data_IF_501690463140
#
_entry.id   IF_501690463140
#
_cell.length_a   1.000
_cell.length_b   1.000
_cell.length_c   1.000
_cell.angle_alpha   90.00
_cell.angle_beta   90.00
_cell.angle_gamma   90.00
#
_symmetry.space_group_name_H-M   'P 1'
#
loop_
_entity.id
_entity.type
_entity.pdbx_description
1 polymer ?
#
# COMPACT_ATOMS: atom_id res chain seq x y z
N UNK A 1 21.68 16.97 38.77
CA UNK A 1 20.58 18.43 38.43
C UNK A 1 20.32 18.82 37.09
N UNK A 2 18.94 18.17 37.45
CA UNK A 2 17.70 18.61 36.01
C UNK A 2 17.88 20.41 35.78
N UNK A 3 18.49 20.75 34.30
CA UNK A 3 17.93 22.18 33.99
C UNK A 3 16.68 22.14 33.80
N UNK A 4 15.44 22.95 34.71
CA UNK A 4 14.51 23.34 34.16
C UNK A 4 13.99 23.99 33.02
N UNK A 5 12.87 23.32 31.90
CA UNK A 5 12.33 23.51 30.80
C UNK A 5 12.94 24.79 30.47
N UNK A 6 13.07 25.34 29.28
CA UNK A 6 13.07 26.40 28.40
C UNK A 6 12.10 27.58 28.51
N UNK A 7 11.85 28.45 29.26
CA UNK A 7 10.72 29.32 29.20
C UNK A 7 10.56 30.03 28.55
N UNK A 8 9.43 29.71 27.58
CA UNK A 8 9.43 30.81 26.61
C UNK A 8 8.82 32.07 26.47
N UNK A 9 9.54 33.31 26.26
CA UNK A 9 9.33 34.43 26.49
C UNK A 9 7.81 35.22 25.48
N UNK A 10 7.60 36.17 26.21
CA UNK A 10 6.41 36.59 26.61
C UNK A 10 6.22 37.25 24.73
N UNK A 11 7.12 38.17 24.40
CA UNK A 11 7.11 38.03 22.69
C UNK A 11 6.89 36.84 22.07
N UNK A 12 7.10 35.62 22.62
CA UNK A 12 6.80 34.52 21.50
C UNK A 12 5.92 34.25 21.79
N UNK A 13 5.52 34.21 23.01
CA UNK A 13 3.86 33.83 23.75
C UNK A 13 2.67 34.81 22.61
N UNK A 14 3.30 35.82 22.34
CA UNK A 14 2.28 36.84 22.08
C UNK A 14 1.98 36.74 20.45
N UNK A 15 3.35 36.41 19.82
CA UNK A 15 3.76 35.89 18.53
C UNK A 15 3.12 34.80 18.03
N UNK A 16 2.80 33.99 19.06
CA UNK A 16 2.13 32.49 18.61
C UNK A 16 0.93 32.72 19.05
N UNK A 17 0.27 33.58 19.97
CA UNK A 17 -1.02 33.98 20.15
C UNK A 17 -1.70 35.11 18.95
N UNK A 18 -1.03 35.62 18.33
CA UNK A 18 -1.60 36.69 17.08
C UNK A 18 -1.23 35.51 16.00
N UNK A 19 -0.67 34.99 15.67
CA UNK A 19 -0.47 34.02 14.70
C UNK A 19 -1.70 32.73 14.59
N UNK A 20 -2.70 32.29 16.32
CA UNK A 20 -3.28 31.26 16.31
C UNK A 20 -4.58 32.48 16.88
N UNK A 21 -4.67 33.64 15.97
CA UNK A 21 -5.70 34.35 16.71
C UNK A 21 -7.18 33.68 15.62
N UNK A 22 -8.28 33.87 16.51
CA UNK A 22 -9.37 33.24 15.91
C UNK A 22 -9.62 33.65 14.88
N UNK A 23 -9.37 35.16 14.67
CA UNK A 23 -9.69 35.42 12.90
C UNK A 23 -8.71 35.05 12.09
N UNK A 24 -7.80 34.03 12.36
CA UNK A 24 -6.94 33.43 11.01
C UNK A 24 -7.38 31.96 11.54
N UNK A 25 -7.92 31.50 12.92
CA UNK A 25 -8.14 29.86 13.03
C UNK A 25 -9.26 29.86 12.37
N UNK A 26 -9.35 29.05 11.01
CA UNK A 26 -10.02 28.85 9.69
C UNK A 26 -10.63 29.61 8.55
N UNK A 27 -9.68 30.35 8.39
CA UNK A 27 -9.63 31.53 6.91
C UNK A 27 -8.69 30.76 6.07
N UNK A 28 -9.72 30.53 5.03
CA UNK A 28 -8.61 30.12 4.01
C UNK A 28 -7.51 30.69 3.34
N UNK A 29 -6.53 31.11 3.55
CA UNK A 29 -5.68 31.58 2.82
C UNK A 29 -5.07 31.97 1.69
N UNK A 30 -5.62 30.84 1.00
CA UNK A 30 -5.31 31.23 -0.80
C UNK A 30 -6.35 30.63 -1.41
N UNK A 31 -6.32 31.36 -3.24
CA UNK A 31 -7.24 30.71 -3.91
C UNK A 31 -7.13 29.28 -4.16
N UNK A 32 -5.99 28.96 -3.61
CA UNK A 32 -5.24 27.22 -3.77
C UNK A 32 -5.84 26.68 -2.67
N UNK A 33 -6.42 26.94 -2.17
CA UNK A 33 -7.05 26.31 -0.85
C UNK A 33 -8.05 25.99 -0.58
N UNK A 34 -9.06 26.74 -1.76
CA UNK A 34 -10.58 26.73 -2.07
C UNK A 34 -10.53 25.34 -2.76
N UNK A 35 -10.12 24.27 -2.65
CA UNK A 35 -9.96 23.09 -2.41
C UNK A 35 -11.53 22.62 -1.93
N UNK A 36 -13.00 22.96 -2.33
CA UNK A 36 -14.35 22.49 -1.37
C UNK A 36 -13.63 20.58 -1.31
N UNK A 37 -13.94 20.63 -0.19
CA UNK A 37 -13.88 19.32 0.57
C UNK A 37 -15.15 17.94 0.03
N UNK A 38 -15.88 18.77 -1.34
CA UNK A 38 -16.88 17.89 -1.56
C UNK A 38 -16.68 17.42 -2.56
N UNK A 39 -16.08 18.14 -3.87
CA UNK A 39 -16.27 17.39 -5.17
C UNK A 39 -14.90 17.01 -5.78
N UNK A 40 -13.80 17.30 -6.07
CA UNK A 40 -13.11 16.23 -6.38
C UNK A 40 -11.80 16.55 -5.42
N UNK A 41 -10.98 15.50 -5.21
CA UNK A 41 -9.07 15.67 -4.89
C UNK A 41 -8.08 16.32 -5.28
N UNK A 42 -7.40 16.86 -4.95
CA UNK A 42 -6.25 17.63 -5.75
C UNK A 42 -5.44 17.32 -6.72
N UNK A 43 -5.22 15.76 -6.64
CA UNK A 43 -4.53 14.57 -6.93
C UNK A 43 -5.03 14.11 -7.89
N UNK A 44 -6.90 14.09 -8.58
CA UNK A 44 -7.68 14.38 -9.84
C UNK A 44 -7.60 15.49 -10.52
N UNK A 45 -7.69 16.38 -9.98
CA UNK A 45 -7.59 17.77 -11.04
C UNK A 45 -6.38 18.31 -11.95
N UNK A 46 -4.87 17.68 -11.06
CA UNK A 46 -3.78 17.71 -11.19
C UNK A 46 -2.94 16.96 -11.46
N UNK A 47 -3.44 15.62 -12.19
CA UNK A 47 -3.06 14.56 -12.84
C UNK A 47 -1.28 14.54 -13.35
N UNK A 48 -1.49 15.98 -13.95
CA UNK A 48 0.06 16.57 -14.52
C UNK A 48 1.53 16.63 -13.23
N UNK A 49 0.62 17.03 -11.89
CA UNK A 49 1.50 17.08 -11.43
C UNK A 49 1.84 15.97 -10.23
N UNK A 50 0.81 15.02 -9.72
CA UNK A 50 1.14 13.78 -9.20
C UNK A 50 0.40 13.30 -10.30
N UNK A 51 1.44 12.33 -10.59
CA UNK A 51 1.05 11.44 -12.10
C UNK A 51 0.79 10.05 -10.96
N UNK A 52 -0.32 9.28 -11.49
CA UNK A 52 -0.24 8.23 -11.07
C UNK A 52 -0.06 6.61 -12.12
N UNK A 53 -0.50 5.65 -11.49
CA UNK A 53 -0.57 4.75 -12.40
C UNK A 53 0.80 5.00 -13.49
N UNK A 54 0.39 4.17 -14.63
CA UNK A 54 1.34 4.35 -15.27
C UNK A 54 2.25 5.33 -16.01
N UNK A 55 1.99 6.32 -15.52
CA UNK A 55 2.38 7.80 -15.52
C UNK A 55 3.17 8.61 -14.53
N UNK A 56 3.23 7.62 -13.75
CA UNK A 56 3.87 7.84 -12.41
C UNK A 56 5.72 7.57 -12.90
N UNK A 57 6.61 8.24 -12.49
CA UNK A 57 8.19 7.55 -13.11
C UNK A 57 8.60 6.46 -12.62
N UNK A 58 8.27 5.88 -10.85
CA UNK A 58 8.33 4.67 -10.32
C UNK A 58 7.34 4.21 -10.72
N UNK A 59 6.99 3.72 -11.54
CA UNK A 59 5.90 2.47 -12.44
C UNK A 59 6.56 2.00 -12.47
N UNK A 60 6.41 0.46 -12.04
CA UNK A 60 7.69 -0.64 -13.07
C UNK A 60 6.31 -1.65 -13.34
N UNK A 61 5.55 -1.56 -14.21
CA UNK A 61 4.89 -2.38 -15.06
C UNK A 61 3.70 -2.26 -14.41
N UNK A 62 3.69 -2.10 -12.66
CA UNK A 62 2.58 -2.20 -11.67
C UNK A 62 2.74 -4.04 -11.07
N UNK A 63 4.74 -3.73 -11.20
CA UNK A 63 4.95 -5.36 -10.37
C UNK A 63 5.53 -4.45 -9.03
N UNK A 64 5.72 -4.99 -8.07
CA UNK A 64 6.38 -4.71 -6.54
C UNK A 64 6.62 -5.83 -5.81
N UNK A 65 8.16 -5.89 -5.23
CA UNK A 65 8.38 -6.81 -3.82
C UNK A 65 7.60 -5.93 -2.56
N UNK A 66 6.80 -6.48 -2.01
CA UNK A 66 6.53 -6.59 -1.03
C UNK A 66 7.90 -6.56 -0.11
N UNK A 67 7.93 -5.51 0.95
CA UNK A 67 9.00 -5.47 2.59
C UNK A 67 8.72 -6.29 3.16
N UNK A 68 7.75 -6.82 3.86
CA UNK A 68 6.93 -7.71 4.82
C UNK A 68 7.55 -8.94 4.58
N UNK A 69 6.70 -9.45 3.86
CA UNK A 69 6.93 -11.03 3.55
C UNK A 69 7.88 -11.28 2.22
N UNK A 70 8.42 -10.45 1.45
CA UNK A 70 9.22 -10.76 0.11
C UNK A 70 8.27 -11.43 -0.93
N UNK A 71 6.90 -11.10 -1.23
CA UNK A 71 5.68 -11.51 -2.21
C UNK A 71 5.97 -10.69 -3.28
N UNK A 72 5.88 -11.14 -4.58
CA UNK A 72 5.93 -10.10 -5.56
C UNK A 72 4.45 -10.03 -5.77
N UNK A 73 4.15 -9.16 -5.83
CA UNK A 73 2.50 -8.54 -6.90
C UNK A 73 2.74 -7.35 -8.22
N UNK A 74 1.40 -8.24 -8.38
CA UNK A 74 1.15 -7.90 -10.04
C UNK A 74 -0.07 -7.04 -10.08
N UNK A 75 -0.13 -5.81 -10.65
CA UNK A 75 -1.76 -4.97 -10.33
C UNK A 75 -2.54 -5.33 -11.80
N UNK A 76 -3.17 -6.39 -11.30
CA UNK A 76 -4.37 -6.84 -12.33
C UNK A 76 -5.81 -6.25 -11.67
N UNK A 77 -6.47 -4.75 -11.57
CA UNK A 77 -7.19 -4.50 -11.34
C UNK A 77 -8.80 -5.30 -11.64
N UNK A 78 -8.82 -5.54 -12.37
CA UNK A 78 -9.86 -6.71 -13.15
C UNK A 78 -10.29 -8.41 -12.36
N UNK A 79 -8.75 -8.64 -11.57
CA UNK A 79 -9.24 -9.91 -11.39
C UNK A 79 -9.77 -10.05 -9.39
N UNK A 80 -10.88 -11.19 -9.82
CA UNK A 80 -11.73 -11.32 -9.20
C UNK A 80 -11.21 -11.24 -7.33
N UNK A 81 -9.89 -12.02 -7.27
CA UNK A 81 -9.15 -12.03 -6.13
C UNK A 81 -8.20 -10.87 -5.92
N UNK A 82 -8.44 -9.64 -6.62
CA UNK A 82 -7.25 -8.40 -6.55
C UNK A 82 -7.67 -7.69 -5.27
N UNK A 83 -6.68 -7.05 -4.57
CA UNK A 83 -7.06 -6.10 -3.72
C UNK A 83 -7.53 -4.88 -3.84
N UNK A 84 -7.86 -4.24 -3.14
CA UNK A 84 -8.31 -2.90 -3.06
C UNK A 84 -7.74 -1.93 -3.83
N UNK A 85 -6.17 -2.10 -3.97
CA UNK A 85 -5.37 -1.45 -5.12
C UNK A 85 -5.69 -1.91 -6.60
N UNK A 86 -6.33 -3.05 -6.38
CA UNK A 86 -6.16 -3.47 -8.13
C UNK A 86 -4.74 -4.61 -7.81
N UNK A 87 -4.10 -5.01 -6.69
CA UNK A 87 -2.95 -6.02 -6.70
C UNK A 87 -3.47 -7.52 -6.33
N UNK A 88 -2.74 -8.20 -7.24
CA UNK A 88 -2.42 -9.53 -6.75
C UNK A 88 -0.83 -10.35 -7.10
N UNK A 89 -0.87 -11.06 -6.11
CA UNK A 89 0.32 -11.62 -5.73
C UNK A 89 1.19 -12.61 -7.05
N UNK A 90 2.00 -12.51 -7.86
CA UNK A 90 2.49 -13.18 -8.60
C UNK A 90 2.60 -14.53 -8.34
N UNK A 91 3.02 -15.54 -7.87
CA UNK A 91 2.26 -16.83 -7.48
C UNK A 91 0.82 -17.14 -8.24
N UNK A 92 0.36 -16.79 -7.55
CA UNK A 92 -1.34 -17.03 -7.90
C UNK A 92 -1.46 -17.03 -8.86
N UNK A 93 -1.33 -15.80 -10.05
CA UNK A 93 -1.16 -15.94 -11.38
C UNK A 93 -1.09 -16.71 -11.96
N UNK A 94 0.18 -17.30 -11.70
CA UNK A 94 1.10 -17.97 -12.38
C UNK A 94 0.52 -18.98 -12.44
N UNK A 95 0.03 -19.82 -11.48
CA UNK A 95 -0.84 -21.55 -10.74
C UNK A 95 -2.12 -20.78 -11.36
N UNK A 96 -2.30 -20.29 -11.50
CA UNK A 96 -4.09 -19.77 -12.06
C UNK A 96 -3.63 -19.83 -13.65
N UNK A 97 -3.00 -19.61 -14.35
CA UNK A 97 -2.59 -19.84 -15.75
C UNK A 97 -1.99 -21.41 -15.82
N UNK A 98 -1.13 -22.10 -15.29
CA UNK A 98 -1.57 -23.32 -15.22
C UNK A 98 -2.74 -24.17 -15.52
N UNK A 99 -3.74 -23.65 -14.35
CA UNK A 99 -4.34 -24.76 -14.10
C UNK A 99 -5.41 -24.31 -15.43
N UNK A 100 -5.47 -23.36 -15.78
CA UNK A 100 -6.74 -23.20 -16.96
C UNK A 100 -8.00 -22.24 -16.15
N UNK A 101 -7.94 -22.16 -14.70
CA UNK A 101 -9.06 -21.71 -13.88
C UNK A 101 -8.74 -20.40 -12.90
N UNK A 102 -9.32 -20.05 -12.02
CA UNK A 102 -9.13 -19.19 -11.21
C UNK A 102 -8.84 -20.18 -9.81
N UNK A 103 -8.24 -19.73 -9.57
CA UNK A 103 -7.68 -20.49 -7.73
C UNK A 103 -9.50 -20.62 -6.50
N UNK A 104 -9.52 -21.27 -6.11
CA UNK A 104 -10.64 -21.04 -4.88
C UNK A 104 -10.07 -20.12 -3.72
N UNK A 105 -11.02 -20.07 -3.30
CA UNK A 105 -10.67 -19.42 -1.97
C UNK A 105 -10.35 -20.06 -0.67
N UNK A 106 -9.97 -21.39 -1.06
CA UNK A 106 -9.64 -22.49 -0.01
C UNK A 106 -8.19 -23.27 -0.44
N UNK A 107 -7.43 -22.55 -1.68
CA UNK A 107 -6.47 -23.18 -2.42
C UNK A 107 -5.68 -22.23 -2.20
N UNK A 108 -4.33 -22.70 -1.81
CA UNK A 108 -3.48 -21.53 -1.31
C UNK A 108 -2.25 -21.93 -2.97
N UNK A 109 -1.25 -21.30 -3.00
CA UNK A 109 -0.51 -21.54 -3.81
C UNK A 109 0.78 -21.34 -2.94
N UNK A 110 1.77 -22.26 -2.68
CA UNK A 110 3.01 -22.24 -1.63
C UNK A 110 4.11 -22.89 -2.36
N UNK A 111 5.19 -21.79 -2.03
CA UNK A 111 6.39 -22.38 -2.78
C UNK A 111 7.15 -23.51 -2.04
N UNK A 112 7.48 -24.17 -2.97
CA UNK A 112 8.24 -25.69 -2.36
C UNK A 112 9.73 -25.30 -1.87
N UNK A 113 10.61 -24.45 -2.00
CA UNK A 113 11.58 -24.02 -1.76
C UNK A 113 11.57 -22.89 -0.45
N UNK A 114 10.50 -22.68 -0.43
CA UNK A 114 10.47 -21.22 0.82
C UNK A 114 10.77 -20.38 0.17
N UNK A 115 10.62 -19.88 -0.83
CA UNK A 115 11.43 -18.66 -1.21
C UNK A 115 9.81 -17.82 -2.18
N UNK A 116 9.57 -16.84 -1.37
CA UNK A 116 8.07 -16.07 -1.58
C UNK A 116 8.40 -15.47 -3.10
N UNK A 117 9.66 -14.75 -3.25
CA UNK A 117 9.95 -14.50 -4.86
C UNK A 117 10.19 -14.62 -6.00
N UNK A 118 10.30 -16.40 -5.92
CA UNK A 118 10.72 -17.67 -6.90
C UNK A 118 9.25 -18.25 -7.17
N UNK A 119 9.18 -17.08 -8.10
CA UNK A 119 7.26 -18.07 -8.94
C UNK A 119 7.76 -18.58 -10.03
N UNK A 120 8.90 -19.33 -10.08
CA UNK A 120 9.19 -20.68 -11.50
C UNK A 120 7.86 -21.58 -10.95
N UNK A 121 6.86 -21.74 -12.08
CA UNK A 121 6.10 -22.67 -12.02
C UNK A 121 6.41 -23.88 -11.29
N UNK A 122 7.78 -24.71 -11.71
CA UNK A 122 7.86 -26.06 -10.77
C UNK A 122 8.33 -26.15 -9.49
N UNK A 123 7.95 -24.39 -8.88
CA UNK A 123 8.63 -23.87 -7.73
C UNK A 123 7.17 -23.88 -6.86
N UNK A 124 5.91 -23.79 -7.21
CA UNK A 124 5.04 -23.74 -6.97
C UNK A 124 3.65 -24.78 -6.83
N UNK A 125 3.07 -24.70 -6.18
CA UNK A 125 2.59 -26.04 -5.57
C UNK A 125 0.91 -26.08 -5.03
N UNK A 126 -0.37 -26.34 -5.83
CA UNK A 126 -1.85 -25.78 -5.23
C UNK A 126 -1.72 -26.63 -3.98
N UNK A 127 -1.98 -26.56 -3.49
CA UNK A 127 -2.83 -27.15 -1.55
C UNK A 127 -4.13 -26.41 -0.79
N UNK A 128 -4.69 -27.03 -0.37
CA UNK A 128 -5.87 -26.39 0.38
C UNK A 128 -4.82 -25.93 1.86
N UNK A 129 -5.92 -24.71 1.98
CA UNK A 129 -6.09 -23.84 3.53
C UNK A 129 -5.06 -25.16 4.99
N UNK A 130 -5.82 -26.03 4.66
CA UNK A 130 -5.56 -27.19 5.84
C UNK A 130 -3.92 -27.80 5.56
N UNK A 131 -3.79 -28.56 4.45
CA UNK A 131 -2.64 -28.94 3.70
C UNK A 131 -1.44 -27.75 4.35
N UNK A 132 -1.38 -26.93 3.61
CA UNK A 132 -0.84 -25.49 4.13
C UNK A 132 -0.04 -25.41 5.81
N UNK A 133 -1.12 -25.38 6.09
CA UNK A 133 -1.50 -25.03 7.77
C UNK A 133 -0.89 -26.25 8.55
N UNK A 134 -0.94 -27.11 8.25
CA UNK A 134 -0.65 -28.64 8.61
C UNK A 134 1.39 -28.64 8.15
N UNK A 135 1.30 -28.14 7.24
CA UNK A 135 2.90 -28.33 6.55
C UNK A 135 3.85 -27.17 7.31
N UNK A 136 2.99 -25.80 7.40
CA UNK A 136 4.10 -24.82 8.34
C UNK A 136 4.10 -25.42 9.60
N UNK A 137 3.11 -25.52 10.14
CA UNK A 137 2.91 -26.05 11.94
C UNK A 137 3.85 -27.62 12.09
N UNK A 138 4.45 -28.44 10.81
CA UNK A 138 4.74 -30.01 11.01
C UNK A 138 6.34 -29.24 10.85
N UNK A 139 6.27 -28.27 9.75
CA UNK A 139 7.80 -27.49 9.59
C UNK A 139 8.86 -26.74 10.86
N UNK A 140 8.02 -26.00 11.47
CA UNK A 140 8.17 -24.93 12.50
C UNK A 140 8.64 -23.53 11.91
N UNK A 141 8.38 -23.60 10.67
CA UNK A 141 8.48 -22.40 10.00
C UNK A 141 7.23 -21.40 10.34
#
# INVERSE_FOLDING_TARGET
MFKKGYKMSEEHKRRIGKANSIALKGKHCSPRTEFKKGTISYSKLHPEIMPRGKNHPQWKGGRYKDKTWGYIFVHKPNHPFADKRGYIREHRLIIEKQIGRYLHRWEVAHHINSIRNDNRPENLKVMSKSEHSHLHNSKGE
#
